data_IF_454384862546
#
_entry.id   IF_454384862546
#
_cell.length_a   1.000
_cell.length_b   1.000
_cell.length_c   1.000
_cell.angle_alpha   90.00
_cell.angle_beta   90.00
_cell.angle_gamma   90.00
#
_symmetry.space_group_name_H-M   'P 1'
#
loop_
_entity.id
_entity.type
_entity.pdbx_description
1 polymer ?
#
# COMPACT_ATOMS: atom_id res chain seq x y z
N UNK A 1 6.89 -12.24 -15.44
CA UNK A 1 6.29 -13.49 -14.36
C UNK A 1 7.70 -13.71 -13.52
N UNK A 2 8.68 -13.99 -13.73
CA UNK A 2 9.84 -13.80 -12.57
C UNK A 2 10.05 -13.01 -11.78
N UNK A 3 10.01 -11.78 -12.18
CA UNK A 3 10.51 -10.67 -11.34
C UNK A 3 8.77 -10.05 -10.37
N UNK A 4 7.78 -10.41 -10.92
CA UNK A 4 6.97 -10.26 -9.86
C UNK A 4 6.69 -11.08 -9.10
N UNK A 5 7.13 -12.12 -9.39
CA UNK A 5 7.34 -13.25 -8.11
C UNK A 5 8.32 -13.04 -7.00
N UNK A 6 9.42 -12.26 -7.48
CA UNK A 6 10.66 -12.28 -6.68
C UNK A 6 10.05 -10.89 -5.72
N UNK A 7 9.46 -10.19 -6.23
CA UNK A 7 8.95 -8.48 -5.17
C UNK A 7 8.00 -9.27 -4.44
N UNK A 8 6.59 -10.12 -5.02
CA UNK A 8 6.19 -10.70 -3.64
C UNK A 8 6.67 -11.81 -3.08
N UNK A 9 7.99 -12.16 -3.15
CA UNK A 9 8.49 -12.69 -2.16
C UNK A 9 9.32 -11.92 -0.89
N UNK A 10 10.02 -10.95 -1.57
CA UNK A 10 10.59 -9.71 -0.74
C UNK A 10 9.76 -9.28 -0.09
N UNK A 11 8.19 -9.11 -0.23
CA UNK A 11 7.20 -7.82 0.30
C UNK A 11 7.14 -9.42 1.33
N UNK A 12 6.53 -10.69 1.17
CA UNK A 12 6.41 -11.40 2.29
C UNK A 12 7.37 -11.31 3.64
N UNK A 13 8.55 -11.83 2.98
CA UNK A 13 9.88 -12.21 3.64
C UNK A 13 10.00 -10.73 4.53
N UNK A 14 10.25 -9.72 4.06
CA UNK A 14 10.09 -8.11 4.51
C UNK A 14 8.74 -8.23 5.97
N UNK A 15 7.55 -8.42 5.45
CA UNK A 15 6.71 -8.25 6.08
C UNK A 15 6.85 -9.11 7.55
N UNK A 16 7.19 -10.62 7.47
CA UNK A 16 7.40 -11.33 8.59
C UNK A 16 9.08 -10.76 9.13
N UNK A 17 9.92 -10.44 8.74
CA UNK A 17 11.01 -9.55 9.71
C UNK A 17 10.49 -8.49 10.14
N UNK A 18 9.32 -7.38 10.25
CA UNK A 18 8.66 -6.82 10.22
C UNK A 18 7.96 -7.05 11.54
N UNK A 19 7.37 -8.06 11.13
CA UNK A 19 6.94 -8.75 12.86
C UNK A 19 7.52 -9.33 13.94
N UNK A 20 8.36 -9.64 13.72
CA UNK A 20 9.70 -10.27 13.89
C UNK A 20 10.63 -9.36 15.42
N UNK A 21 10.77 -8.13 14.35
CA UNK A 21 11.73 -6.81 15.33
C UNK A 21 10.53 -5.85 15.73
N UNK A 22 9.19 -5.70 15.36
CA UNK A 22 8.71 -5.44 16.10
C UNK A 22 8.36 -4.12 15.95
N UNK A 23 6.84 -3.91 14.85
CA UNK A 23 6.37 -2.89 14.53
C UNK A 23 5.60 -1.29 15.02
N UNK A 24 5.27 -1.87 16.95
CA UNK A 24 5.08 -0.34 17.23
C UNK A 24 5.95 -0.12 18.09
N UNK A 25 7.09 -0.34 17.72
CA UNK A 25 7.91 -0.08 19.38
C UNK A 25 9.41 -0.36 18.51
N UNK A 26 9.81 -0.29 17.02
CA UNK A 26 10.93 -0.30 16.98
C UNK A 26 10.72 0.36 15.31
N UNK A 27 11.61 1.32 14.98
CA UNK A 27 12.33 2.18 13.80
C UNK A 27 12.32 0.78 12.66
N UNK A 28 13.43 0.31 13.06
CA UNK A 28 13.73 -1.03 12.01
C UNK A 28 12.38 -1.71 11.49
N UNK A 29 11.16 -2.01 12.47
CA UNK A 29 10.42 -3.06 11.99
C UNK A 29 9.61 -1.89 11.03
N UNK A 30 9.02 -0.58 11.49
CA UNK A 30 8.60 0.23 10.59
C UNK A 30 8.89 0.50 9.10
N UNK A 31 10.39 0.56 9.18
CA UNK A 31 11.10 0.65 7.47
C UNK A 31 10.89 -0.77 6.86
N UNK A 32 10.80 -1.78 7.61
CA UNK A 32 10.84 -3.03 7.04
C UNK A 32 9.79 -3.24 6.74
N UNK A 33 8.62 -2.97 7.31
CA UNK A 33 7.00 -3.02 6.67
C UNK A 33 6.65 -1.71 5.47
N UNK A 34 6.98 -0.48 5.82
CA UNK A 34 7.26 0.35 4.67
C UNK A 34 7.90 -0.38 3.00
N UNK A 35 9.19 -0.77 3.43
CA UNK A 35 9.74 -1.59 2.20
C UNK A 35 9.08 -2.76 1.72
N UNK A 36 8.27 -3.58 2.73
CA UNK A 36 6.93 -4.74 1.90
C UNK A 36 6.06 -4.15 1.13
N UNK A 37 5.72 -2.74 2.02
CA UNK A 37 4.79 -2.03 0.99
C UNK A 37 5.27 -1.84 -0.64
N UNK A 38 6.29 -1.13 0.00
CA UNK A 38 7.00 -0.27 -1.84
C UNK A 38 6.82 -1.80 -2.28
N UNK A 39 7.72 -3.06 -2.30
CA UNK A 39 8.25 -4.67 -2.79
C UNK A 39 6.35 -4.72 -3.53
N UNK A 40 5.34 -4.87 -2.50
CA UNK A 40 4.06 -4.97 -3.23
C UNK A 40 3.37 -4.22 -4.33
N UNK A 41 3.89 -2.58 -4.38
CA UNK A 41 3.31 -1.98 -5.28
C UNK A 41 4.52 -2.22 -6.46
N UNK A 42 5.33 -2.25 -6.72
CA UNK A 42 6.55 -2.70 -7.62
C UNK A 42 6.15 -3.66 -8.17
N UNK A 43 5.46 -4.99 -7.28
CA UNK A 43 5.29 -6.17 -7.73
C UNK A 43 4.63 -6.03 -9.20
N UNK A 44 2.83 -5.22 -9.05
CA UNK A 44 2.26 -4.21 -9.82
C UNK A 44 2.52 -3.94 -11.28
N UNK A 45 3.39 -3.12 -10.57
CA UNK A 45 3.70 -1.89 -11.92
C UNK A 45 5.35 -1.61 -12.37
N UNK A 46 6.41 -2.52 -11.82
CA UNK A 46 7.31 -2.57 -12.78
C UNK A 46 7.72 -2.73 -14.08
N UNK A 47 6.31 -3.41 -14.84
CA UNK A 47 6.10 -3.33 -16.19
C UNK A 47 5.56 -2.32 -17.17
N UNK A 48 5.40 -1.21 -16.44
CA UNK A 48 4.90 0.19 -16.77
C UNK A 48 5.74 0.78 -17.57
N UNK A 49 5.25 1.46 -18.98
CA UNK A 49 6.04 2.40 -19.71
C UNK A 49 5.73 3.59 -19.79
N UNK A 50 3.93 3.39 -19.75
CA UNK A 50 3.57 4.66 -19.67
C UNK A 50 3.28 5.67 -19.01
N UNK A 51 3.64 7.02 -18.67
CA UNK A 51 3.38 8.39 -17.88
C UNK A 51 2.21 8.07 -17.44
N UNK A 52 1.22 7.82 -18.14
CA UNK A 52 -0.23 8.16 -17.95
C UNK A 52 -0.62 7.32 -16.72
N UNK A 53 -0.52 6.34 -16.56
CA UNK A 53 -0.61 4.82 -15.86
C UNK A 53 0.23 4.86 -14.50
N UNK A 54 1.45 5.35 -14.12
CA UNK A 54 1.56 6.34 -12.83
C UNK A 54 1.13 7.63 -12.60
N UNK A 55 0.31 8.35 -13.36
CA UNK A 55 -0.31 9.13 -13.06
C UNK A 55 -1.21 8.87 -12.60
N UNK A 56 -1.90 7.55 -12.78
CA UNK A 56 -3.19 7.25 -12.54
C UNK A 56 -3.18 6.66 -11.16
N UNK A 57 -1.77 6.17 -10.78
CA UNK A 57 -1.25 5.33 -9.83
C UNK A 57 -1.13 6.15 -8.39
N UNK A 58 -0.63 7.30 -9.15
CA UNK A 58 -0.60 8.47 -7.83
C UNK A 58 -2.00 9.28 -7.37
N UNK A 59 -2.96 9.68 -8.55
CA UNK A 59 -4.22 10.20 -7.99
C UNK A 59 -5.08 9.17 -7.42
N UNK A 60 -4.88 7.98 -7.66
CA UNK A 60 -5.59 7.00 -7.05
C UNK A 60 -5.39 6.38 -5.77
N UNK A 61 -3.81 6.51 -5.82
CA UNK A 61 -3.34 6.63 -4.35
C UNK A 61 -3.77 7.70 -3.24
N UNK A 62 -4.41 8.54 -3.76
CA UNK A 62 -4.66 9.83 -2.83
C UNK A 62 -5.79 9.97 -2.84
N UNK A 63 -6.75 8.95 -3.61
CA UNK A 63 -8.72 9.03 -3.52
C UNK A 63 -8.85 7.92 -3.04
N UNK A 64 -7.31 6.51 -2.80
CA UNK A 64 -7.74 5.26 -1.87
C UNK A 64 -7.62 5.80 -0.68
N UNK A 65 -6.44 6.89 -0.05
CA UNK A 65 -6.17 7.08 1.14
C UNK A 65 -6.82 7.56 1.93
N UNK A 66 -8.07 8.23 1.40
CA UNK A 66 -8.96 9.08 1.87
C UNK A 66 -9.74 7.95 1.79
N UNK A 67 -10.39 7.29 1.14
CA UNK A 67 -11.93 6.15 1.35
C UNK A 67 -11.29 5.25 2.08
N UNK A 68 -9.90 4.48 2.23
CA UNK A 68 -9.69 3.64 3.16
C UNK A 68 -9.43 4.68 4.91
N UNK A 69 -9.02 5.80 4.69
CA UNK A 69 -9.13 5.89 6.12
C UNK A 69 -10.83 6.27 6.38
N UNK A 70 -11.60 6.74 5.66
CA UNK A 70 -13.21 6.47 5.80
C UNK A 70 -13.35 5.20 6.51
N UNK A 71 -13.17 3.97 5.49
CA UNK A 71 -13.44 2.94 5.33
C UNK A 71 -12.80 2.52 7.34
N UNK A 72 -11.93 2.45 7.62
CA UNK A 72 -11.09 2.28 8.48
C UNK A 72 -11.87 2.66 9.70
N UNK A 73 -11.97 4.23 9.42
CA UNK A 73 -13.18 4.70 11.25
C UNK A 73 -14.72 4.17 11.02
N UNK A 74 -14.89 4.10 10.07
CA UNK A 74 -16.42 3.92 10.13
C UNK A 74 -16.76 2.18 10.75
N UNK A 75 -15.48 1.29 10.33
CA UNK A 75 -15.35 -0.21 10.73
C UNK A 75 -15.02 -0.10 11.88
N UNK A 76 -14.23 0.56 12.36
CA UNK A 76 -13.76 0.52 14.04
C UNK A 76 -15.04 0.84 14.84
N UNK A 77 -15.43 2.26 14.61
CA UNK A 77 -16.78 2.71 15.33
C UNK A 77 -18.18 1.21 15.26
N UNK A 78 -18.00 0.91 13.92
CA UNK A 78 -19.16 0.07 14.13
C UNK A 78 -19.07 -1.10 14.53
N UNK A 79 -17.79 -1.73 14.60
CA UNK A 79 -17.04 -2.45 15.85
C UNK A 79 -17.44 -2.67 17.10
N UNK A 80 -16.85 -1.11 17.93
CA UNK A 80 -17.43 -1.05 19.14
C UNK A 80 -18.77 -1.19 19.15
N UNK A 81 -19.98 0.00 18.50
CA UNK A 81 -21.36 -0.49 18.36
C UNK A 81 -21.89 -1.37 18.68
N UNK A 82 -21.68 -2.48 17.91
CA UNK A 82 -21.85 -4.13 18.16
C UNK A 82 -21.39 -4.76 18.40
N UNK A 83 -20.56 -4.66 19.37
CA UNK A 83 -19.69 -5.86 20.51
C UNK A 83 -20.63 -6.72 20.89
N UNK A 84 -21.94 -6.61 21.09
CA UNK A 84 -22.58 -7.69 21.40
C UNK A 84 -23.10 -8.84 20.48
N UNK A 85 -22.52 -8.51 19.10
CA UNK A 85 -22.76 -9.59 18.44
C UNK A 85 -20.85 -10.17 17.99
N UNK A 86 -20.53 -10.84 18.40
CA UNK A 86 -19.45 -10.75 18.30
C UNK A 86 -18.94 -11.32 17.08
N UNK A 87 -19.63 -12.17 16.25
CA UNK A 87 -19.18 -12.64 14.61
C UNK A 87 -19.05 -11.30 13.68
N UNK A 88 -20.21 -10.59 13.97
CA UNK A 88 -20.14 -9.05 13.09
C UNK A 88 -19.24 -8.36 13.63
N UNK A 89 -18.82 -7.75 15.50
CA UNK A 89 -17.57 -6.92 15.50
C UNK A 89 -16.51 -7.27 15.11
N UNK A 90 -15.94 -8.78 15.11
CA UNK A 90 -15.38 -9.38 14.33
C UNK A 90 -14.65 -9.17 12.79
N UNK A 91 -15.64 -9.54 12.17
CA UNK A 91 -15.54 -8.83 10.64
C UNK A 91 -15.37 -7.29 10.58
N UNK A 92 -16.10 -6.62 11.37
CA UNK A 92 -15.53 -5.11 11.03
C UNK A 92 -14.20 -4.58 11.38
N UNK A 93 -13.53 -5.35 12.80
CA UNK A 93 -12.27 -4.94 13.61
C UNK A 93 -11.43 -5.19 11.85
N UNK A 94 -11.70 -6.37 12.08
CA UNK A 94 -10.91 -7.05 10.50
C UNK A 94 -10.68 -5.44 9.44
N UNK A 95 -11.70 -5.96 8.86
CA UNK A 95 -12.26 -4.62 7.91
C UNK A 95 -11.14 -3.07 8.45
N UNK A 96 -12.21 -2.60 9.79
CA UNK A 96 -10.79 -1.68 9.88
C UNK A 96 -9.13 -1.61 9.94
N UNK A 97 -8.80 -3.15 10.29
CA UNK A 97 -7.52 -2.78 10.06
C UNK A 97 -6.57 -2.96 8.83
N UNK A 98 -7.55 -3.51 7.97
CA UNK A 98 -7.43 -4.31 6.24
C UNK A 98 -7.33 -2.65 6.08
N UNK A 99 -8.09 -1.77 6.04
CA UNK A 99 -8.31 -0.09 5.71
C UNK A 99 -7.03 0.51 6.15
N UNK A 100 -6.66 0.83 7.29
CA UNK A 100 -5.88 1.12 8.04
C UNK A 100 -4.40 0.70 7.28
N UNK A 101 -3.88 -0.38 7.27
CA UNK A 101 -2.80 -0.79 6.74
C UNK A 101 -2.78 -0.61 5.23
N UNK A 102 -4.04 -0.08 4.22
CA UNK A 102 -3.96 -0.07 2.99
C UNK A 102 -3.51 1.56 3.13
N UNK A 103 -4.20 2.43 3.64
CA UNK A 103 -4.04 3.64 3.99
C UNK A 103 -2.78 4.17 4.53
N UNK A 104 -2.31 3.46 5.28
CA UNK A 104 -0.82 3.76 6.17
C UNK A 104 0.16 3.56 4.88
N UNK A 105 0.20 2.31 4.68
CA UNK A 105 1.33 1.11 3.93
C UNK A 105 1.33 1.55 2.45
N UNK A 106 0.48 1.11 1.80
CA UNK A 106 0.25 0.69 0.62
C UNK A 106 -0.22 2.11 -0.19
N UNK A 107 -1.09 3.21 0.44
CA UNK A 107 -1.32 4.29 -0.31
C UNK A 107 0.13 5.33 -0.57
N UNK A 108 0.90 5.16 0.83
CA UNK A 108 1.91 6.05 0.56
C UNK A 108 2.86 5.91 -0.45
N UNK A 109 3.37 4.59 -0.70
CA UNK A 109 4.07 3.93 -1.19
C UNK A 109 3.52 3.81 -2.96
N UNK A 110 2.38 3.78 -3.48
CA UNK A 110 1.73 4.00 -4.24
C UNK A 110 1.88 4.86 -4.90
N UNK A 111 1.99 5.80 -4.15
CA UNK A 111 1.79 7.60 -4.15
C UNK A 111 3.62 7.68 -4.94
N UNK A 112 4.22 7.38 -4.01
CA UNK A 112 6.19 8.04 -4.39
C UNK A 112 6.44 6.91 -5.50
N UNK A 113 5.75 5.69 -5.30
CA UNK A 113 6.24 5.08 -6.96
C UNK A 113 4.86 5.77 -8.09
N UNK A 114 3.78 5.99 -8.03
CA UNK A 114 3.28 6.24 -8.92
C UNK A 114 4.07 7.97 -9.11
N UNK A 115 4.46 8.95 -8.89
CA UNK A 115 5.15 10.54 -8.64
C UNK A 115 6.39 9.63 -9.17
N UNK A 116 6.93 9.16 -8.73
CA UNK A 116 8.34 8.92 -9.71
C UNK A 116 8.17 8.30 -10.57
N UNK A 117 7.83 7.07 -11.04
CA UNK A 117 7.42 6.40 -12.36
C UNK A 117 6.84 7.51 -13.05
N UNK A 118 6.27 8.51 -12.84
CA UNK A 118 5.44 9.38 -14.10
C UNK A 118 6.64 10.45 -14.31
N UNK A 119 7.32 10.59 -13.33
CA UNK A 119 8.40 11.90 -13.94
C UNK A 119 9.36 10.81 -14.58
N UNK A 120 10.11 10.00 -14.37
CA UNK A 120 11.14 9.00 -14.67
C UNK A 120 10.76 8.45 -16.06
N UNK A 121 9.05 8.26 -16.31
CA UNK A 121 8.72 8.09 -17.84
C UNK A 121 8.47 9.11 -18.58
N UNK A 122 7.76 9.69 -18.05
CA UNK A 122 7.57 11.69 -18.91
C UNK A 122 9.05 11.70 -19.93
N UNK A 123 10.09 11.90 -18.21
CA UNK A 123 11.66 12.50 -18.98
C UNK A 123 12.30 11.69 -20.08
N UNK A 124 11.66 10.54 -20.05
CA UNK A 124 12.11 9.85 -21.12
C UNK A 124 11.59 9.72 -22.40
N UNK A 125 10.08 9.92 -22.47
CA UNK A 125 9.44 10.34 -23.50
C UNK A 125 9.70 11.35 -24.41
N UNK A 126 9.72 12.83 -23.07
CA UNK A 126 10.49 14.11 -24.36
C UNK A 126 11.70 13.78 -24.64
N UNK A 127 12.84 13.35 -24.03
CA UNK A 127 14.16 13.07 -24.62
C UNK A 127 13.99 11.97 -25.89
N UNK A 128 12.90 11.32 -26.06
CA UNK A 128 13.12 10.15 -27.29
C UNK A 128 12.13 10.72 -28.41
N UNK A 129 12.13 11.89 -27.98
CA UNK A 129 10.75 12.92 -29.10
C UNK A 129 9.51 12.56 -29.65
N UNK A 130 8.76 12.15 -28.50
CA UNK A 130 7.38 11.27 -28.81
C UNK A 130 6.51 11.84 -27.94
#
# INVERSE_FOLDING_TARGET
>A
MKSTVYFLLAAGILTLAASLVGISDSPPGIALLYGAGLMSVLAVVHRWKQPKRFGILFLGSVAAFFIMVIVHNFAEVGADRISHLPALAVVLSGLSVVGFVIAVIVCPMAGVVGALGWVATAGRQIRNGT
#
